data_IF_158241441611
#
_entry.id   IF_158241441611
#
_cell.length_a   1.000
_cell.length_b   1.000
_cell.length_c   1.000
_cell.angle_alpha   90.00
_cell.angle_beta   90.00
_cell.angle_gamma   90.00
#
_symmetry.space_group_name_H-M   'P 1'
#
loop_
_entity.id
_entity.type
_entity.pdbx_description
1 polymer ?
#
# COMPACT_ATOMS: atom_id res chain seq x y z
N UNK A 1 -4.62 -1.15 24.39
CA UNK A 1 -5.35 -0.19 23.82
C UNK A 1 -6.40 -0.76 22.42
N UNK A 2 -7.85 -1.01 22.49
CA UNK A 2 -8.44 -1.50 21.41
C UNK A 2 -8.68 -0.90 20.24
N UNK A 3 -9.59 -1.53 19.56
CA UNK A 3 -9.61 -0.86 17.86
C UNK A 3 -10.69 0.46 18.28
N UNK A 4 -11.90 -0.03 19.08
CA UNK A 4 -12.78 1.58 19.33
C UNK A 4 -11.92 2.96 20.17
N UNK A 5 -10.60 2.17 20.91
CA UNK A 5 -10.16 3.86 21.59
C UNK A 5 -8.88 4.47 20.74
N UNK A 6 -8.44 3.20 19.32
CA UNK A 6 -7.51 4.18 18.75
C UNK A 6 -8.27 4.92 18.02
N UNK A 7 -9.55 4.52 17.40
CA UNK A 7 -10.47 5.11 16.33
C UNK A 7 -10.93 6.51 17.38
N UNK A 8 -11.02 6.42 18.32
CA UNK A 8 -11.45 7.40 19.17
C UNK A 8 -10.54 8.91 19.56
N UNK A 9 -8.88 7.87 19.75
CA UNK A 9 -7.81 8.67 19.70
C UNK A 9 -7.52 9.35 18.58
N UNK A 10 -7.87 8.83 17.55
CA UNK A 10 -7.41 9.28 16.09
C UNK A 10 -8.30 10.46 15.84
N UNK A 11 -9.28 10.43 16.01
CA UNK A 11 -10.28 11.46 15.68
C UNK A 11 -9.96 13.22 15.50
N UNK A 12 -9.68 13.87 14.14
CA UNK A 12 -9.15 15.21 14.74
C UNK A 12 -8.08 15.40 14.58
N UNK A 13 -7.44 14.01 14.08
CA UNK A 13 -5.70 14.00 14.77
C UNK A 13 -5.26 13.42 12.54
N UNK A 14 -6.40 13.32 11.78
CA UNK A 14 -5.93 12.34 10.44
C UNK A 14 -6.50 13.30 9.47
N UNK A 15 -6.22 14.70 9.79
CA UNK A 15 -7.21 15.61 8.65
C UNK A 15 -8.44 15.80 8.23
N UNK A 16 -8.77 15.84 7.16
CA UNK A 16 -10.03 15.15 6.86
C UNK A 16 -10.56 13.91 6.97
N UNK A 17 -9.85 13.11 7.02
CA UNK A 17 -10.41 11.39 7.95
C UNK A 17 -11.10 11.52 8.92
N UNK A 18 -12.10 11.11 9.19
CA UNK A 18 -12.87 11.11 10.48
C UNK A 18 -12.93 9.74 10.85
N UNK A 19 -11.45 9.01 11.10
CA UNK A 19 -11.55 8.05 11.81
C UNK A 19 -13.26 6.85 12.04
N UNK A 20 -14.08 6.35 10.83
CA UNK A 20 -15.07 6.15 10.77
C UNK A 20 -14.86 4.64 11.75
N UNK A 21 -15.87 4.12 12.85
CA UNK A 21 -16.34 2.81 13.12
C UNK A 21 -16.03 1.62 12.28
N UNK A 22 -16.52 2.13 10.75
CA UNK A 22 -16.74 1.36 10.42
C UNK A 22 -15.77 2.10 8.60
N UNK A 23 -14.96 1.41 7.98
CA UNK A 23 -14.20 2.29 7.01
C UNK A 23 -14.90 1.91 5.64
N UNK A 24 -16.28 2.14 5.14
CA UNK A 24 -16.75 1.70 3.97
C UNK A 24 -16.84 2.90 3.00
N UNK A 25 -15.52 3.80 2.76
CA UNK A 25 -15.16 4.95 2.06
C UNK A 25 -17.03 5.78 1.71
N UNK A 26 -18.06 5.79 2.67
CA UNK A 26 -18.51 6.37 2.04
C UNK A 26 -18.72 8.23 2.78
N UNK A 27 -17.71 8.41 4.17
CA UNK A 27 -17.82 9.59 4.10
C UNK A 27 -16.35 10.32 3.48
N UNK A 28 -15.46 9.55 2.66
CA UNK A 28 -14.31 10.06 1.78
C UNK A 28 -14.59 10.24 0.97
N UNK A 29 -15.60 9.77 0.11
CA UNK A 29 -16.59 9.90 -0.93
C UNK A 29 -16.22 11.33 -1.55
N UNK A 30 -14.81 11.86 -2.67
CA UNK A 30 -14.96 12.98 -3.19
C UNK A 30 -14.83 13.90 -1.97
N UNK A 31 -14.21 13.60 -0.69
CA UNK A 31 -13.60 14.67 -0.03
C UNK A 31 -11.97 14.31 0.47
N UNK A 32 -11.92 12.93 0.41
CA UNK A 32 -10.34 12.65 0.42
C UNK A 32 -9.35 12.13 -0.98
N UNK A 33 -8.30 12.85 -1.18
CA UNK A 33 -7.68 12.67 -2.46
C UNK A 33 -7.03 11.00 -1.98
N UNK A 34 -7.66 10.00 -3.37
CA UNK A 34 -6.98 8.63 -2.98
C UNK A 34 -7.80 7.87 -2.68
N UNK A 35 -8.67 8.15 -1.61
CA UNK A 35 -9.55 6.75 -1.52
C UNK A 35 -10.79 7.36 -2.07
N UNK A 36 -10.64 6.44 -3.35
CA UNK A 36 -11.61 6.20 -3.44
C UNK A 36 -12.26 7.85 -4.50
N UNK A 37 -11.31 8.86 -4.59
CA UNK A 37 -11.28 10.12 -5.10
C UNK A 37 -11.77 9.96 -7.00
N UNK A 38 -10.66 9.17 -6.98
CA UNK A 38 -10.83 9.33 -8.31
C UNK A 38 -12.19 9.05 -9.39
N UNK A 39 -13.00 9.44 -10.69
CA UNK A 39 -14.35 9.53 -11.47
C UNK A 39 -15.27 10.03 -10.21
N UNK A 40 -16.32 8.87 -10.06
CA UNK A 40 -17.14 9.22 -9.23
C UNK A 40 -16.82 9.18 -7.82
N UNK A 41 -15.88 8.85 -7.32
CA UNK A 41 -15.49 8.99 -6.09
C UNK A 41 -15.84 7.60 -5.66
N UNK A 42 -16.66 6.82 -6.45
CA UNK A 42 -17.72 5.36 -5.36
C UNK A 42 -16.42 4.06 -5.32
N UNK A 43 -15.10 4.19 -5.49
CA UNK A 43 -14.18 2.99 -5.81
C UNK A 43 -13.85 2.15 -4.36
N UNK A 44 -13.64 3.07 -3.33
CA UNK A 44 -13.52 2.44 -1.57
C UNK A 44 -14.81 2.24 -0.97
N UNK A 45 -15.88 2.94 -1.70
CA UNK A 45 -17.50 1.71 -1.08
C UNK A 45 -17.53 0.40 -1.79
N UNK A 46 -17.44 0.79 -3.08
CA UNK A 46 -17.46 -0.83 -3.71
C UNK A 46 -17.03 -1.61 -3.57
N UNK A 47 -15.32 -1.37 -3.37
CA UNK A 47 -14.52 -2.42 -2.87
C UNK A 47 -15.04 -3.30 -1.35
N UNK A 48 -15.52 -2.17 -0.30
CA UNK A 48 -16.27 -2.26 0.79
C UNK A 48 -17.16 -3.36 0.41
N UNK A 49 -18.54 -3.03 -0.42
CA UNK A 49 -19.48 -3.66 -0.72
C UNK A 49 -19.16 -5.12 -1.18
N UNK A 50 -17.85 -5.43 -1.79
CA UNK A 50 -17.76 -6.00 -2.60
C UNK A 50 -17.62 -7.62 -1.85
N UNK A 51 -17.17 -7.12 -0.35
CA UNK A 51 -16.75 -8.86 0.49
C UNK A 51 -18.31 -8.88 1.15
N UNK A 52 -19.17 -8.12 0.64
CA UNK A 52 -20.50 -8.92 0.84
C UNK A 52 -21.11 -9.98 0.13
N UNK A 53 -20.62 -10.30 -0.74
CA UNK A 53 -20.49 -11.05 -2.06
C UNK A 53 -19.81 -12.47 -1.77
N UNK A 54 -18.25 -12.49 -0.57
CA UNK A 54 -17.93 -13.67 -0.17
C UNK A 54 -18.88 -14.37 0.83
N UNK A 55 -18.75 -15.41 0.26
CA UNK A 55 -19.75 -16.40 1.64
C UNK A 55 -19.08 -17.49 2.04
N UNK A 56 -18.94 -17.34 3.40
CA UNK A 56 -18.25 -19.15 3.64
C UNK A 56 -18.96 -19.77 3.90
N UNK A 57 -18.80 -21.07 3.33
CA UNK A 57 -19.19 -22.58 3.64
C UNK A 57 -19.59 -22.39 4.88
N UNK A 58 -20.15 -23.15 5.43
CA UNK A 58 -20.82 -23.26 6.75
C UNK A 58 -21.11 -25.34 7.13
N UNK A 59 -19.97 -25.59 7.45
CA UNK A 59 -19.43 -27.03 7.75
C UNK A 59 -19.86 -27.01 9.32
N UNK A 60 -20.97 -27.55 9.82
CA UNK A 60 -21.03 -27.84 11.47
C UNK A 60 -21.15 -28.80 11.35
N UNK A 61 -20.50 -29.95 10.95
CA UNK A 61 -20.50 -31.51 11.03
C UNK A 61 -18.72 -31.65 10.87
N UNK A 62 -18.09 -31.57 11.58
CA UNK A 62 -16.91 -31.74 11.47
C UNK A 62 -15.90 -31.83 12.50
N UNK A 63 -15.10 -32.41 13.01
CA UNK A 63 -13.82 -32.95 13.80
C UNK A 63 -13.08 -31.47 14.34
N UNK A 64 -12.97 -31.24 15.23
CA UNK A 64 -12.32 -29.67 15.76
C UNK A 64 -10.53 -29.70 15.50
N UNK A 65 -10.33 -28.79 14.68
CA UNK A 65 -9.23 -28.49 14.02
C UNK A 65 -8.88 -26.77 14.58
N UNK A 66 -7.31 -26.94 14.76
CA UNK A 66 -6.86 -25.28 14.54
C UNK A 66 -6.84 -25.19 12.87
N UNK A 67 -7.64 -23.49 12.76
CA UNK A 67 -7.43 -23.04 11.31
C UNK A 67 -6.40 -22.33 11.05
N UNK A 68 -5.21 -22.96 9.76
CA UNK A 68 -3.98 -22.67 9.33
C UNK A 68 -4.74 -21.64 8.34
N UNK A 69 -4.31 -20.19 8.65
CA UNK A 69 -4.13 -18.75 8.14
C UNK A 69 -2.93 -18.29 7.39
N UNK A 70 -2.09 -19.72 7.23
CA UNK A 70 -0.65 -19.42 6.49
C UNK A 70 -0.88 -19.12 5.28
N UNK A 71 -0.23 -17.92 4.27
CA UNK A 71 -0.21 -17.54 3.15
C UNK A 71 1.58 -17.72 3.09
N UNK A 72 1.73 -18.60 1.56
CA UNK A 72 3.08 -19.18 1.03
C UNK A 72 3.05 -18.05 -0.37
N UNK A 73 3.82 -17.01 -0.39
CA UNK A 73 3.83 -16.19 -2.00
C UNK A 73 5.37 -15.68 -1.69
N UNK A 74 5.77 -15.91 -2.74
CA UNK A 74 7.19 -15.13 -3.68
C UNK A 74 8.21 -15.61 -2.50
N UNK A 75 8.08 -16.79 -2.06
CA UNK A 75 9.59 -17.54 -1.29
C UNK A 75 9.26 -16.96 -0.24
N UNK A 76 8.37 -16.59 0.61
CA UNK A 76 7.76 -16.18 2.59
C UNK A 76 6.74 -16.61 2.68
N UNK A 77 6.84 -17.20 3.89
CA UNK A 77 5.24 -17.85 4.57
C UNK A 77 4.86 -16.55 5.12
N UNK A 78 3.87 -16.32 5.25
CA UNK A 78 3.15 -14.94 6.07
C UNK A 78 1.79 -15.86 6.76
N UNK A 79 1.87 -15.04 8.28
CA UNK A 79 0.56 -15.46 9.12
C UNK A 79 -0.64 -15.57 8.95
N UNK A 80 -1.06 -13.93 7.84
CA UNK A 80 -2.48 -14.46 7.51
C UNK A 80 -2.57 -14.07 5.76
N UNK A 81 -3.07 -14.18 5.27
CA UNK A 81 -3.31 -13.78 3.39
C UNK A 81 -3.74 -12.33 3.28
N UNK A 82 -3.49 -11.45 4.19
CA UNK A 82 -3.56 -9.85 3.79
C UNK A 82 -2.48 -8.97 3.79
N UNK A 83 -2.24 -8.48 3.27
CA UNK A 83 -1.24 -7.10 3.63
C UNK A 83 -1.60 -5.89 3.91
N UNK A 84 -0.45 -4.52 4.14
CA UNK A 84 -1.09 -3.13 4.07
C UNK A 84 -1.09 -2.82 2.89
N UNK A 85 -2.22 -2.09 2.25
CA UNK A 85 -1.84 -1.35 1.19
C UNK A 85 -1.08 -0.33 1.02
N UNK A 86 -0.40 0.47 -0.36
CA UNK A 86 0.55 1.71 0.16
C UNK A 86 -0.33 2.67 -0.21
N UNK A 87 0.34 3.66 1.34
CA UNK A 87 -0.30 4.90 0.77
C UNK A 87 0.98 5.55 1.09
N UNK A 88 0.76 6.63 -0.02
CA UNK A 88 1.57 7.92 -0.15
C UNK A 88 1.18 9.17 -0.09
N UNK A 89 1.77 10.25 -0.04
CA UNK A 89 1.26 11.47 0.50
C UNK A 89 0.02 11.90 1.72
N UNK A 90 0.64 11.40 2.70
CA UNK A 90 0.29 11.25 3.66
C UNK A 90 -0.04 12.62 4.30
N UNK A 91 0.79 13.70 4.14
CA UNK A 91 0.57 15.15 4.59
C UNK A 91 -0.93 15.87 3.86
N UNK A 92 -1.18 15.27 2.57
CA UNK A 92 -1.68 15.68 1.61
C UNK A 92 -3.52 14.91 2.34
N UNK A 93 -3.21 13.18 2.45
CA UNK A 93 -4.51 13.02 2.45
C UNK A 93 -5.21 12.75 4.24
N UNK A 94 -3.83 12.83 5.11
CA UNK A 94 -4.09 12.70 6.30
C UNK A 94 -3.94 13.59 7.49
N UNK A 95 -3.20 15.11 6.87
CA UNK A 95 -2.73 15.60 7.77
C UNK A 95 -1.01 15.59 8.20
N UNK A 96 -0.58 16.93 9.10
CA UNK A 96 0.27 16.78 9.03
C UNK A 96 1.10 16.02 10.11
N UNK A 97 0.22 15.45 10.83
CA UNK A 97 0.91 14.97 12.12
C UNK A 97 2.14 14.06 11.58
N UNK A 98 1.81 12.69 10.68
CA UNK A 98 3.18 12.28 9.42
C UNK A 98 3.53 12.52 8.60
N UNK A 99 4.45 12.60 7.61
CA UNK A 99 4.57 12.38 6.89
C UNK A 99 5.15 11.00 6.16
N UNK A 100 5.17 10.82 4.58
CA UNK A 100 5.21 9.62 4.34
C UNK A 100 7.02 9.02 4.85
N UNK A 101 7.89 9.35 5.39
CA UNK A 101 8.92 8.83 5.94
C UNK A 101 8.33 8.48 7.00
N UNK A 102 7.68 8.76 8.03
CA UNK A 102 7.54 8.98 9.50
C UNK A 102 6.36 7.70 9.40
N UNK A 103 5.35 7.24 8.18
CA UNK A 103 4.76 6.31 8.21
C UNK A 103 5.22 5.16 8.02
N UNK A 104 6.09 5.19 6.83
CA UNK A 104 6.64 3.72 6.59
C UNK A 104 7.44 3.40 7.83
N UNK A 105 8.48 4.16 8.64
CA UNK A 105 9.09 3.78 9.42
C UNK A 105 8.36 3.00 10.42
N UNK A 106 7.25 3.24 10.66
CA UNK A 106 5.98 2.52 11.46
C UNK A 106 5.18 1.25 10.74
N UNK A 107 4.68 1.80 9.30
CA UNK A 107 4.05 0.45 9.27
C UNK A 107 4.94 -0.65 9.21
N UNK A 108 6.05 -0.76 8.41
CA UNK A 108 7.08 -1.64 8.10
C UNK A 108 7.09 -2.70 9.40
N UNK A 109 7.72 -1.88 10.05
CA UNK A 109 8.26 -2.97 11.58
C UNK A 109 6.48 -3.38 12.32
N UNK A 110 5.71 -2.60 11.99
CA UNK A 110 4.38 -3.36 12.50
C UNK A 110 3.89 -4.27 11.72
N UNK A 111 3.61 -4.05 10.28
CA UNK A 111 3.41 -5.66 9.80
C UNK A 111 4.23 -6.32 9.31
N UNK A 112 6.00 -6.58 9.72
CA UNK A 112 6.71 -7.76 9.69
C UNK A 112 6.08 -8.39 11.31
N UNK A 113 5.95 -7.42 12.24
CA UNK A 113 5.83 -7.91 13.89
C UNK A 113 4.59 -8.95 13.95
N UNK A 114 3.74 -8.21 13.12
CA UNK A 114 2.31 -9.08 13.09
C UNK A 114 2.33 -10.40 11.93
N UNK A 115 3.15 -10.50 11.14
CA UNK A 115 3.52 -11.74 10.17
C UNK A 115 2.57 -11.31 8.86
N UNK A 116 3.10 -10.19 8.45
CA UNK A 116 2.27 -9.68 6.97
C UNK A 116 2.93 -8.77 6.59
N UNK A 117 2.83 -8.37 5.70
CA UNK A 117 3.87 -7.75 4.46
C UNK A 117 3.11 -6.18 4.54
N UNK A 118 3.92 -4.98 4.44
CA UNK A 118 3.44 -3.54 4.11
C UNK A 118 3.89 -3.37 2.26
N UNK A 119 2.76 -2.81 1.81
CA UNK A 119 3.33 -2.31 0.26
C UNK A 119 3.64 -0.79 0.75
N UNK A 120 4.84 -0.24 0.55
CA UNK A 120 5.15 1.22 0.57
C UNK A 120 4.61 2.34 -0.59
N UNK A 121 4.53 3.57 0.27
CA UNK A 121 4.06 4.04 -0.98
C UNK A 121 5.03 5.07 -2.34
N UNK A 122 4.93 5.88 -2.80
CA UNK A 122 5.91 6.34 -3.42
C UNK A 122 5.46 7.88 -3.65
N UNK A 123 6.12 8.52 -4.67
CA UNK A 123 5.94 9.89 -4.85
C UNK A 123 7.06 10.66 -5.03
N UNK A 124 7.14 12.48 -5.52
CA UNK A 124 8.31 12.75 -6.52
C UNK A 124 9.56 13.39 -5.45
N UNK A 125 8.88 13.28 -4.09
CA UNK A 125 10.12 13.60 -3.10
C UNK A 125 11.46 12.22 -3.00
N UNK A 126 12.26 12.08 -3.32
CA UNK A 126 13.37 10.77 -3.26
C UNK A 126 13.41 10.35 -2.11
N UNK A 127 13.30 11.07 -1.20
CA UNK A 127 13.46 10.72 0.46
C UNK A 127 12.18 9.99 1.04
N UNK A 128 10.92 9.62 0.11
CA UNK A 128 9.61 8.90 0.41
C UNK A 128 10.40 6.96 -0.23
N UNK A 129 11.34 7.23 -0.44
CA UNK A 129 11.44 5.94 -1.44
C UNK A 129 12.64 5.23 -0.30
N UNK A 130 13.82 6.17 -0.43
CA UNK A 130 15.40 6.73 0.49
C UNK A 130 14.39 5.80 1.99
N UNK A 131 13.21 6.76 2.53
CA UNK A 131 12.82 5.94 3.86
C UNK A 131 11.96 4.83 3.83
N UNK A 132 11.10 4.50 2.90
CA UNK A 132 10.76 2.95 2.96
C UNK A 132 11.47 2.05 2.44
N UNK A 133 12.42 2.08 1.35
CA UNK A 133 13.47 1.10 1.35
C UNK A 133 14.37 1.27 2.31
N UNK A 134 15.36 1.79 3.33
CA UNK A 134 15.45 1.61 4.77
C UNK A 134 14.66 1.07 5.63
N UNK A 135 13.19 1.32 5.91
CA UNK A 135 12.51 0.58 6.46
C UNK A 135 12.51 -1.05 6.25
N UNK A 136 12.46 -1.46 5.36
CA UNK A 136 12.21 -2.54 4.42
C UNK A 136 13.72 -3.30 4.97
N UNK A 137 14.86 -2.75 4.23
CA UNK A 137 16.15 -2.93 4.59
C UNK A 137 16.51 -3.66 6.43
N UNK A 138 15.95 -2.75 6.88
CA UNK A 138 15.92 -2.80 8.58
C UNK A 138 15.45 -4.00 9.27
N UNK A 139 14.30 -4.41 8.45
CA UNK A 139 13.12 -5.44 9.03
C UNK A 139 13.62 -6.64 7.60
N UNK A 140 14.88 -7.18 7.69
CA UNK A 140 15.21 -8.37 6.84
C UNK A 140 14.91 -8.17 5.28
N UNK A 141 14.12 -6.82 4.99
CA UNK A 141 13.59 -7.30 3.52
C UNK A 141 11.85 -7.91 3.62
N UNK A 142 11.18 -7.38 4.93
CA UNK A 142 9.84 -7.89 5.15
C UNK A 142 9.12 -6.54 4.71
N UNK A 143 9.20 -6.17 2.78
CA UNK A 143 8.27 -5.33 2.38
C UNK A 143 7.72 -4.86 1.19
N UNK A 144 7.11 -4.57 0.51
CA UNK A 144 7.33 -4.53 -0.91
C UNK A 144 6.98 -3.14 -1.44
N UNK A 145 8.23 -2.35 -1.63
CA UNK A 145 7.93 -1.10 -2.27
C UNK A 145 7.05 -1.23 -3.57
N UNK A 146 6.47 -0.22 -3.68
CA UNK A 146 5.54 0.24 -4.66
C UNK A 146 6.66 1.78 -5.66
N UNK A 147 6.32 1.26 -6.36
CA UNK A 147 6.66 2.42 -7.65
C UNK A 147 6.16 2.74 -8.79
N UNK A 148 5.86 4.14 -8.84
CA UNK A 148 4.40 5.00 -9.74
C UNK A 148 5.38 4.85 -10.77
N UNK A 149 4.96 4.57 -12.08
CA UNK A 149 5.10 4.88 -13.29
C UNK A 149 6.07 5.95 -14.08
N UNK A 150 6.95 6.51 -13.58
CA UNK A 150 7.49 7.41 -13.83
C UNK A 150 8.56 7.25 -15.18
N UNK A 151 9.44 8.30 -15.85
CA UNK A 151 10.51 7.96 -16.72
C UNK A 151 11.51 6.33 -16.15
N UNK A 152 11.64 6.35 -17.56
CA UNK A 152 12.36 4.97 -17.46
C UNK A 152 13.29 5.10 -16.58
N UNK A 153 14.32 6.18 -16.22
CA UNK A 153 15.25 6.46 -15.47
C UNK A 153 15.54 6.75 -14.24
N UNK A 154 14.21 7.28 -13.83
CA UNK A 154 13.87 7.13 -12.61
C UNK A 154 13.06 5.57 -11.78
N UNK A 155 12.33 5.06 -13.06
CA UNK A 155 12.11 3.77 -12.39
C UNK A 155 13.15 3.03 -12.42
N UNK A 156 14.49 2.81 -12.68
CA UNK A 156 15.40 2.18 -12.74
C UNK A 156 16.15 2.47 -11.78
N UNK A 157 16.22 3.23 -11.27
CA UNK A 157 16.71 4.45 -10.21
C UNK A 157 16.03 3.30 -8.58
N UNK A 158 14.67 3.91 -8.56
CA UNK A 158 13.93 3.09 -7.95
C UNK A 158 13.64 1.86 -7.62
N UNK A 159 13.95 0.69 -8.81
CA UNK A 159 14.34 -0.27 -8.56
C UNK A 159 15.25 -1.18 -8.21
N UNK A 160 16.80 -0.12 -8.19
CA UNK A 160 17.85 -0.54 -7.81
C UNK A 160 17.70 -0.52 -6.06
N UNK A 161 17.83 0.55 -5.72
CA UNK A 161 17.05 0.97 -4.06
C UNK A 161 15.93 -0.17 -3.57
N UNK A 162 14.93 -0.76 -4.13
CA UNK A 162 14.11 -1.70 -4.06
C UNK A 162 15.22 -3.23 -3.83
N UNK A 163 15.72 -3.91 -4.95
CA UNK A 163 16.79 -4.82 -4.96
C UNK A 163 17.60 -4.53 -3.49
N UNK A 164 18.39 -3.22 -3.54
CA UNK A 164 19.28 -3.14 -2.04
C UNK A 164 18.53 -3.29 -1.15
N UNK A 165 17.01 -2.55 -1.16
CA UNK A 165 16.47 -2.79 0.22
C UNK A 165 16.29 -4.41 0.71
N UNK A 166 16.22 -5.49 -0.07
CA UNK A 166 16.35 -6.79 0.32
C UNK A 166 15.37 -7.29 0.52
N UNK A 167 13.86 -6.36 -0.42
CA UNK A 167 12.77 -6.71 -0.48
C UNK A 167 12.23 -7.89 -1.35
N UNK A 168 11.20 -8.88 -1.23
CA UNK A 168 11.16 -9.83 -1.77
C UNK A 168 10.30 -10.31 -3.05
N UNK A 169 9.34 -8.72 -3.37
CA UNK A 169 8.79 -8.44 -4.39
C UNK A 169 8.69 -7.46 -4.92
N UNK A 170 8.51 -6.38 -5.85
CA UNK A 170 8.26 -5.21 -6.29
C UNK A 170 6.78 -4.42 -6.37
N UNK A 171 6.31 -3.94 -6.28
CA UNK A 171 4.78 -3.47 -6.86
C UNK A 171 4.89 -2.24 -7.59
N UNK A 172 4.02 -2.02 -9.17
CA UNK A 172 3.98 -0.77 -9.70
C UNK A 172 2.89 -0.40 -9.74
N UNK A 173 2.39 1.23 -9.28
CA UNK A 173 1.28 1.55 -9.12
C UNK A 173 0.76 2.18 -10.34
N UNK A 174 0.31 1.71 -11.55
CA UNK A 174 0.24 1.95 -12.74
C UNK A 174 -1.53 3.01 -12.96
N UNK A 175 -1.95 3.11 -11.88
CA UNK A 175 -3.26 3.64 -12.40
C UNK A 175 -2.81 5.37 -11.95
N UNK A 176 -1.74 5.51 -11.14
CA UNK A 176 -1.35 6.55 -11.16
C UNK A 176 -0.62 7.50 -12.37
N UNK A 177 -0.29 6.52 -13.62
CA UNK A 177 -0.75 7.49 -14.46
C UNK A 177 -2.09 8.32 -15.44
N UNK A 178 -3.13 7.82 -14.68
CA UNK A 178 -4.44 8.70 -14.62
C UNK A 178 -4.60 9.91 -14.29
N UNK A 179 -3.63 10.25 -13.30
CA UNK A 179 -3.56 11.15 -12.39
C UNK A 179 -2.82 12.78 -13.09
N UNK A 180 -3.76 13.48 -13.46
CA UNK A 180 -3.56 14.95 -14.81
C UNK A 180 -2.17 15.63 -14.42
N UNK A 181 -1.75 15.63 -12.77
CA UNK A 181 -0.90 16.64 -12.26
C UNK A 181 0.20 15.78 -12.33
N UNK A 182 0.39 14.58 -12.67
CA UNK A 182 1.61 13.72 -12.04
C UNK A 182 2.31 14.02 -13.85
N UNK A 183 1.91 14.00 -14.36
CA UNK A 183 2.40 14.28 -16.16
C UNK A 183 3.04 15.64 -15.97
N UNK A 184 3.19 16.47 -15.20
CA UNK A 184 3.43 17.99 -15.38
C UNK A 184 4.70 18.18 -13.65
N UNK A 185 4.60 17.33 -13.21
CA UNK A 185 5.69 16.49 -12.29
C UNK A 185 7.25 16.79 -12.85
N UNK A 186 7.98 16.69 -11.93
CA UNK A 186 9.53 16.43 -12.21
C UNK A 186 9.93 15.25 -10.84
N UNK A 187 10.22 14.18 -11.02
CA UNK A 187 9.60 13.42 -12.35
C UNK A 187 8.59 13.30 -12.94
N UNK A 188 8.33 13.15 -14.36
CA UNK A 188 7.04 13.05 -14.79
C UNK A 188 6.40 11.68 -14.64
N UNK A 189 5.45 11.48 -14.47
CA UNK A 189 4.78 9.76 -14.45
C UNK A 189 3.71 9.97 -15.60
N UNK A 190 3.76 9.10 -16.30
CA UNK A 190 2.48 8.48 -17.61
C UNK A 190 2.64 6.85 -17.62
N UNK A 191 1.31 6.70 -18.46
CA UNK A 191 1.39 5.28 -18.88
C UNK A 191 2.17 4.54 -19.53
N UNK A 192 2.35 3.38 -19.33
CA UNK A 192 3.41 2.41 -19.65
C UNK A 192 2.79 1.35 -20.78
N UNK A 193 3.50 0.74 -21.55
CA UNK A 193 2.75 -0.24 -22.59
C UNK A 193 2.85 -1.26 -22.12
N UNK A 194 2.76 -2.93 -22.74
CA UNK A 194 2.98 -3.78 -22.69
C UNK A 194 4.75 -3.97 -22.31
N UNK A 195 4.90 -3.69 -23.32
CA UNK A 195 6.54 -4.45 -23.39
C UNK A 195 7.15 -3.38 -22.16
N UNK A 196 7.23 -2.05 -21.89
CA UNK A 196 7.63 -1.63 -21.57
C UNK A 196 7.29 -2.35 -20.07
N UNK A 197 6.00 -2.76 -19.81
CA UNK A 197 6.24 -3.70 -18.64
C UNK A 197 6.92 -4.45 -17.95
N UNK A 198 7.00 -5.25 -19.29
CA UNK A 198 7.74 -6.80 -19.37
C UNK A 198 9.34 -6.54 -19.69
N UNK A 199 9.22 -5.60 -19.90
CA UNK A 199 11.22 -5.26 -19.43
C UNK A 199 11.32 -4.61 -18.41
N UNK A 200 10.50 -3.46 -17.64
CA UNK A 200 10.28 -3.77 -16.13
C UNK A 200 10.94 -4.86 -15.56
N UNK A 201 9.58 -5.59 -14.96
CA UNK A 201 9.22 -7.08 -14.87
C UNK A 201 10.52 -7.71 -14.77
N UNK A 202 11.20 -7.65 -16.30
CA UNK A 202 12.77 -8.80 -15.86
C UNK A 202 13.56 -7.88 -15.55
N UNK A 203 13.66 -6.56 -15.79
CA UNK A 203 14.76 -5.67 -14.88
C UNK A 203 14.11 -5.67 -13.40
N UNK A 204 13.85 -5.91 -12.77
CA UNK A 204 13.05 -5.78 -11.34
C UNK A 204 14.20 -6.90 -10.37
N UNK A 205 14.21 -8.15 -10.85
CA UNK A 205 14.95 -8.90 -10.32
C UNK A 205 14.21 -9.59 -8.97
N UNK A 206 13.05 -9.11 -8.99
CA UNK A 206 12.31 -9.96 -7.91
C UNK A 206 10.75 -10.24 -8.52
N UNK A 207 10.38 -10.69 -7.96
CA UNK A 207 8.14 -10.80 -8.58
C UNK A 207 7.82 -9.41 -8.25
#
# INVERSE_FOLDING_TARGET
>A
MNCAELLQAARGQMGPCRACPVCNGRACGGNIPGPGAKGSGTVAIRNFDAWRNVRLNMDTIHENFTPDTSLQLFGRTFKYPFFAGPVGAMTLHYGDKYNDMDYNAILVPACAAAGIAAFTGDGTNPKVMEGATAAIAANGGFGIPTVKPWDNATVAKKMSMARESGCFALAMDIDAAGLPFLQNLTPPAGSKTVEQLQEIAREAGVP
#
